data_IF_381606310115
#
_entry.id   IF_381606310115
#
_cell.length_a   1.000
_cell.length_b   1.000
_cell.length_c   1.000
_cell.angle_alpha   90.00
_cell.angle_beta   90.00
_cell.angle_gamma   90.00
#
_symmetry.space_group_name_H-M   'P 1'
#
loop_
_entity.id
_entity.type
_entity.pdbx_description
1 polymer ?
#
# COMPACT_ATOMS: atom_id res chain seq x y z
N UNK A 1 29.89 -5.38 49.18
CA UNK A 1 28.56 -5.26 47.77
C UNK A 1 27.46 -4.49 48.29
N UNK A 2 26.81 -3.13 47.55
CA UNK A 2 25.76 -3.20 48.00
C UNK A 2 24.95 -2.98 46.83
N UNK A 3 23.62 -3.46 47.15
CA UNK A 3 22.26 -3.60 45.63
C UNK A 3 22.41 -2.60 45.13
N UNK A 4 22.69 -2.43 43.83
CA UNK A 4 21.88 -1.39 42.72
C UNK A 4 21.29 -1.31 42.77
N UNK A 5 20.18 -0.56 43.58
CA UNK A 5 18.92 0.14 43.62
C UNK A 5 18.74 0.90 42.05
N UNK A 6 17.79 0.13 41.43
CA UNK A 6 17.32 0.85 40.10
C UNK A 6 16.43 1.73 40.83
N UNK A 7 16.26 3.05 40.99
CA UNK A 7 15.39 4.23 40.80
C UNK A 7 14.30 4.01 40.10
N UNK A 8 13.02 3.28 39.83
CA UNK A 8 12.32 3.91 39.33
C UNK A 8 11.67 4.89 40.00
N UNK A 9 11.59 6.06 38.82
CA UNK A 9 11.05 6.99 38.81
C UNK A 9 9.88 6.99 38.70
N UNK A 10 9.09 7.28 39.56
CA UNK A 10 7.79 7.70 39.89
C UNK A 10 7.14 8.56 38.81
N UNK A 11 7.02 8.71 37.32
CA UNK A 11 5.56 9.07 37.15
C UNK A 11 4.97 7.67 36.75
N UNK A 12 4.19 7.61 37.71
CA UNK A 12 2.77 7.46 37.76
C UNK A 12 1.78 7.41 36.97
N UNK A 13 1.50 6.30 35.77
CA UNK A 13 0.22 5.70 36.12
C UNK A 13 -0.69 6.60 35.17
N UNK A 14 -0.68 7.05 33.97
CA UNK A 14 -1.55 7.42 32.75
C UNK A 14 -1.54 6.48 31.80
N UNK A 15 -0.35 5.21 31.37
CA UNK A 15 -0.51 3.88 31.27
C UNK A 15 -1.71 3.20 30.64
N UNK A 16 -2.65 3.26 31.90
CA UNK A 16 -3.63 2.62 32.33
C UNK A 16 -5.18 3.27 32.13
N UNK A 17 -4.90 3.93 30.87
CA UNK A 17 -6.26 5.17 30.49
C UNK A 17 -7.11 4.41 29.33
N UNK A 18 -6.48 3.48 28.69
CA UNK A 18 -6.95 3.14 27.19
C UNK A 18 -6.90 1.35 26.93
N UNK A 19 -7.86 1.16 26.80
CA UNK A 19 -8.54 -0.65 26.91
C UNK A 19 -7.42 -1.20 25.89
N UNK A 20 -6.47 -2.38 26.20
CA UNK A 20 -6.05 -2.25 25.07
C UNK A 20 -4.33 -1.73 24.93
N UNK A 21 -4.09 -0.95 25.70
CA UNK A 21 -2.69 -0.70 25.81
C UNK A 21 -1.70 -1.41 25.27
N UNK A 22 -1.63 -2.91 25.85
CA UNK A 22 -1.05 -3.88 25.69
C UNK A 22 -0.81 -4.54 24.62
N UNK A 23 -2.31 -4.41 23.34
CA UNK A 23 -2.03 -4.73 22.19
C UNK A 23 -1.87 -4.01 21.24
N UNK A 24 -0.29 -3.75 21.28
CA UNK A 24 0.00 -2.86 20.83
C UNK A 24 -0.48 -3.53 19.09
N UNK A 25 0.52 -2.09 18.02
CA UNK A 25 0.19 -2.85 16.67
C UNK A 25 0.98 -4.02 16.29
N UNK A 26 0.39 -4.97 15.58
CA UNK A 26 0.35 -6.54 14.64
C UNK A 26 1.81 -6.35 13.56
N UNK A 27 2.38 -7.08 13.28
CA UNK A 27 3.34 -6.78 11.70
C UNK A 27 2.01 -6.05 11.05
N UNK A 28 2.98 -5.34 10.35
CA UNK A 28 2.06 -4.85 9.04
C UNK A 28 0.98 -4.37 9.01
N UNK A 29 0.38 -4.11 10.05
CA UNK A 29 -0.44 -3.53 10.35
C UNK A 29 -0.91 -1.79 10.12
N UNK A 30 -1.61 -1.71 9.02
CA UNK A 30 -1.87 -0.34 8.87
C UNK A 30 -2.58 0.65 9.63
N UNK A 31 -2.48 1.98 9.75
CA UNK A 31 -2.46 3.30 10.49
C UNK A 31 -4.05 2.89 10.51
N UNK A 32 -4.75 2.63 9.81
CA UNK A 32 -6.40 2.49 9.97
C UNK A 32 -6.92 2.09 10.73
N UNK A 33 -6.21 -0.06 10.48
CA UNK A 33 -6.54 -1.15 11.48
C UNK A 33 -6.78 -0.34 12.98
N UNK A 34 -4.99 0.16 13.19
CA UNK A 34 -4.64 0.49 14.58
C UNK A 34 -5.65 1.63 15.41
N UNK A 35 -5.67 2.64 14.16
CA UNK A 35 -6.72 3.43 14.75
C UNK A 35 -8.01 2.93 14.89
N UNK A 36 -8.67 2.34 14.28
CA UNK A 36 -9.89 1.34 13.86
C UNK A 36 -10.45 0.95 15.60
N UNK A 37 -8.95 -0.38 15.64
CA UNK A 37 -8.83 -0.89 16.73
C UNK A 37 -8.88 0.04 17.94
N UNK A 38 -8.50 0.77 17.75
CA UNK A 38 -8.08 1.52 19.33
C UNK A 38 -9.77 2.32 19.83
N UNK A 39 -10.09 2.75 18.72
CA UNK A 39 -11.04 3.76 18.65
C UNK A 39 -12.08 2.13 19.34
N UNK A 40 -12.47 1.41 18.58
CA UNK A 40 -12.51 0.18 19.06
C UNK A 40 -12.97 -0.73 20.09
N UNK A 41 -11.75 -0.78 21.00
CA UNK A 41 -12.06 -1.55 22.28
C UNK A 41 -12.28 -0.27 23.19
N UNK A 42 -12.18 1.01 23.07
CA UNK A 42 -12.53 2.67 24.16
C UNK A 42 -14.17 2.93 23.46
N UNK A 43 -14.68 2.59 22.94
CA UNK A 43 -16.55 3.31 22.53
C UNK A 43 -16.23 5.07 21.97
N UNK A 44 -15.08 5.25 21.40
CA UNK A 44 -14.89 6.01 20.90
C UNK A 44 -16.20 6.55 19.68
N UNK A 45 -17.05 7.25 19.87
CA UNK A 45 -17.44 7.77 18.86
C UNK A 45 -16.77 8.79 17.58
N UNK A 46 -17.50 8.90 16.79
CA UNK A 46 -16.37 10.04 15.87
C UNK A 46 -16.18 11.28 16.06
N UNK A 47 -17.32 12.10 17.11
CA UNK A 47 -16.77 13.01 17.73
C UNK A 47 -15.78 12.92 19.12
N UNK A 48 -15.93 12.19 19.55
CA UNK A 48 -14.62 11.75 20.39
C UNK A 48 -13.30 11.24 20.03
N UNK A 49 -13.35 10.54 18.90
CA UNK A 49 -11.94 10.56 18.31
C UNK A 49 -11.50 11.74 17.56
N UNK A 50 -12.46 12.24 16.81
CA UNK A 50 -11.99 13.49 16.13
C UNK A 50 -11.41 14.70 17.44
N UNK A 51 -12.27 15.05 18.49
CA UNK A 51 -12.02 15.78 19.43
C UNK A 51 -10.81 15.77 20.24
N UNK A 52 -10.22 14.28 20.23
CA UNK A 52 -9.01 13.80 21.26
C UNK A 52 -7.98 13.66 20.14
N UNK A 53 -8.06 13.59 18.89
CA UNK A 53 -6.95 13.27 18.16
C UNK A 53 -7.08 14.32 16.93
N UNK A 54 -7.69 15.39 16.55
CA UNK A 54 -7.83 16.20 15.48
C UNK A 54 -6.10 16.83 15.50
N UNK A 55 -6.19 17.35 14.23
CA UNK A 55 -4.75 18.47 14.06
C UNK A 55 -5.03 19.49 15.15
N UNK A 56 -3.63 19.99 15.48
CA UNK A 56 -3.58 21.23 14.67
C UNK A 56 -2.65 21.90 13.88
N UNK A 57 -2.85 23.07 13.67
CA UNK A 57 -2.22 23.54 12.15
C UNK A 57 -0.56 22.91 12.37
N UNK A 58 -0.06 22.54 11.14
CA UNK A 58 1.30 21.88 10.81
C UNK A 58 1.93 20.65 11.82
N UNK A 59 0.57 19.74 11.70
CA UNK A 59 1.55 17.96 12.25
C UNK A 59 1.28 17.21 10.84
N UNK A 60 2.01 16.44 11.24
CA UNK A 60 1.89 15.28 9.99
C UNK A 60 0.29 14.37 10.43
N UNK A 61 -0.06 14.63 9.20
CA UNK A 61 -1.45 13.69 8.79
C UNK A 61 -1.63 12.46 8.42
N UNK A 62 -2.62 11.61 9.08
CA UNK A 62 -3.00 10.73 8.85
C UNK A 62 -4.73 11.03 8.23
N UNK A 63 -5.02 11.11 7.60
CA UNK A 63 -6.35 11.81 7.18
C UNK A 63 -6.59 13.26 8.13
N UNK A 64 -7.50 13.12 8.71
CA UNK A 64 -7.92 14.30 9.86
C UNK A 64 -7.23 13.36 11.37
N UNK A 65 -5.87 12.63 11.39
CA UNK A 65 -5.71 11.70 13.01
C UNK A 65 -4.59 12.55 12.59
N UNK A 66 -4.29 13.30 14.19
CA UNK A 66 -2.67 13.48 14.72
C UNK A 66 -1.68 12.23 15.31
N UNK A 67 -1.46 11.72 14.36
CA UNK A 67 -0.24 10.26 14.68
C UNK A 67 0.38 10.84 16.07
N UNK A 68 1.00 11.76 16.01
CA UNK A 68 1.85 11.95 17.20
C UNK A 68 0.93 12.36 18.62
N UNK A 69 -0.19 12.42 18.50
CA UNK A 69 -1.34 12.99 19.27
C UNK A 69 -1.90 11.42 19.76
N UNK A 70 -2.09 11.00 18.88
CA UNK A 70 -2.59 9.39 18.86
C UNK A 70 -1.56 8.39 19.68
N UNK A 71 0.03 8.35 19.21
CA UNK A 71 0.96 7.64 19.88
C UNK A 71 1.12 8.35 21.24
N UNK A 72 1.10 9.32 21.56
CA UNK A 72 1.44 9.90 22.70
C UNK A 72 -0.16 9.83 23.68
N UNK A 73 -1.29 9.42 23.21
CA UNK A 73 -2.16 9.05 24.19
C UNK A 73 -2.44 7.39 24.04
N UNK A 74 -2.16 6.74 23.39
CA UNK A 74 -2.17 5.49 23.40
C UNK A 74 -1.43 4.33 23.95
N UNK A 75 0.07 5.11 23.71
CA UNK A 75 1.25 4.01 23.74
C UNK A 75 1.70 3.13 22.53
N UNK A 76 0.47 3.50 21.20
CA UNK A 76 0.61 3.04 20.17
C UNK A 76 1.32 3.74 18.84
N UNK A 77 2.58 3.71 18.61
CA UNK A 77 2.95 3.80 17.18
C UNK A 77 2.52 3.00 15.72
N UNK A 78 1.52 3.92 15.42
CA UNK A 78 0.65 4.45 14.42
C UNK A 78 1.80 4.57 13.07
N UNK A 79 2.96 3.52 12.97
CA UNK A 79 3.84 3.66 12.16
C UNK A 79 3.41 2.99 10.85
N UNK A 80 2.77 3.45 10.01
CA UNK A 80 2.82 3.14 8.67
C UNK A 80 3.93 3.09 8.09
N UNK A 81 4.54 1.39 7.66
CA UNK A 81 5.65 1.39 6.49
C UNK A 81 5.81 2.44 5.72
N UNK A 82 6.43 2.80 6.48
CA UNK A 82 6.70 4.56 5.15
C UNK A 82 7.60 3.77 4.19
N UNK A 83 6.76 3.09 2.98
CA UNK A 83 6.90 2.97 1.90
C UNK A 83 7.33 3.05 1.17
N UNK A 84 8.58 4.15 0.34
CA UNK A 84 8.50 4.82 -0.32
C UNK A 84 8.13 5.89 -0.94
N UNK A 85 8.34 6.99 -1.94
CA UNK A 85 7.87 8.13 -2.01
C UNK A 85 6.30 8.12 -2.26
N UNK A 86 5.83 9.54 -2.13
CA UNK A 86 3.74 9.59 -2.16
C UNK A 86 3.10 9.21 -3.77
N UNK A 87 4.07 9.44 -4.24
CA UNK A 87 3.87 9.22 -5.86
C UNK A 87 4.18 7.52 -6.07
N UNK A 88 4.80 6.51 -5.45
CA UNK A 88 5.06 5.56 -5.45
C UNK A 88 4.13 4.72 -4.89
N UNK A 89 3.47 5.16 -3.88
CA UNK A 89 2.41 4.72 -2.83
C UNK A 89 1.11 5.08 -3.93
N UNK A 90 0.70 5.91 -4.35
CA UNK A 90 -0.25 6.31 -5.67
C UNK A 90 -0.18 5.47 -6.76
N UNK A 91 1.21 5.07 -7.23
CA UNK A 91 0.87 3.94 -8.36
C UNK A 91 0.60 2.39 -7.98
N UNK A 92 1.29 2.08 -6.63
CA UNK A 92 1.34 0.94 -6.43
C UNK A 92 -0.05 0.67 -5.26
N UNK A 93 0.08 1.11 -4.99
CA UNK A 93 -1.39 0.78 -4.07
C UNK A 93 -2.79 1.75 -4.98
N UNK A 94 -3.74 0.82 -3.79
CA UNK A 94 -5.21 1.14 -4.14
C UNK A 94 -5.49 2.21 -2.95
N UNK A 95 -6.28 3.27 -3.50
CA UNK A 95 -6.64 4.32 -2.71
C UNK A 95 -8.31 3.94 -2.33
N UNK A 96 -9.10 3.06 -3.08
CA UNK A 96 -10.67 2.57 -2.30
C UNK A 96 -9.77 1.22 -1.38
N UNK A 97 -10.38 1.37 -0.02
CA UNK A 97 -10.16 0.41 0.39
C UNK A 97 -10.45 -1.23 0.53
N UNK A 98 -9.44 -1.87 0.09
CA UNK A 98 -9.51 -3.51 0.13
C UNK A 98 -9.93 -3.84 0.96
N UNK A 99 -10.70 -5.03 1.22
CA UNK A 99 -9.95 -5.71 2.85
C UNK A 99 -10.43 -7.20 2.60
N UNK A 100 -10.13 -7.78 3.31
CA UNK A 100 -9.92 -9.46 3.71
C UNK A 100 -11.28 -9.67 4.98
N UNK A 101 -12.38 -10.33 4.63
CA UNK A 101 -13.39 -9.77 5.76
C UNK A 101 -12.95 -10.61 6.79
N UNK A 102 -11.99 -12.22 6.77
CA UNK A 102 -11.87 -12.58 8.27
C UNK A 102 -10.68 -11.75 8.84
N UNK A 103 -9.82 -11.27 8.32
CA UNK A 103 -8.65 -10.70 8.96
C UNK A 103 -9.36 -9.20 9.57
N UNK A 104 -10.51 -8.73 8.97
CA UNK A 104 -11.16 -6.94 9.60
C UNK A 104 -12.10 -8.11 10.61
N UNK A 105 -13.05 -9.16 10.74
CA UNK A 105 -13.88 -9.68 11.83
C UNK A 105 -12.40 -9.93 12.90
N UNK A 106 -10.97 -10.40 12.91
CA UNK A 106 -10.12 -10.34 13.59
C UNK A 106 -9.80 -9.11 14.31
N UNK A 107 -10.41 -7.27 13.85
CA UNK A 107 -9.71 -6.21 14.01
C UNK A 107 -8.58 -5.49 13.38
N UNK A 108 -8.30 -6.50 12.02
CA UNK A 108 -6.65 -6.60 11.83
C UNK A 108 -7.11 -5.95 10.32
N UNK A 109 -6.30 -5.23 9.89
CA UNK A 109 -5.82 -5.14 8.27
C UNK A 109 -4.94 -4.79 7.96
N UNK A 110 -3.89 -5.22 6.93
CA UNK A 110 -2.45 -5.29 6.80
C UNK A 110 -2.70 -4.22 5.90
N UNK A 111 -1.32 -2.93 6.16
CA UNK A 111 -1.15 -2.08 4.41
C UNK A 111 -0.93 -2.75 2.85
N UNK A 112 -0.53 -4.39 3.30
CA UNK A 112 -0.39 -4.95 1.63
C UNK A 112 -1.24 -5.08 1.54
N UNK A 113 -2.76 -5.22 2.12
CA UNK A 113 -4.05 -5.60 1.66
C UNK A 113 -4.89 -4.52 0.68
N UNK A 114 -3.85 -3.33 0.58
CA UNK A 114 -3.80 -1.71 -0.42
C UNK A 114 -2.83 -2.53 -1.63
N UNK A 115 -1.63 -3.22 -1.22
CA UNK A 115 -1.25 -3.11 -2.70
C UNK A 115 -1.93 -4.36 -3.79
N UNK A 116 -1.87 -3.10 -5.05
CA UNK A 116 -2.90 -3.49 -5.99
C UNK A 116 -1.96 -5.16 -6.75
N UNK A 117 -0.43 -4.95 -6.86
CA UNK A 117 -0.85 -6.73 -7.30
C UNK A 117 -0.44 -8.04 -6.12
N UNK A 118 -1.58 -7.57 -4.81
CA UNK A 118 -1.80 -8.57 -3.60
C UNK A 118 -3.59 -8.04 -4.67
N UNK A 119 -4.21 -9.47 -4.88
CA UNK A 119 -5.50 -10.20 -4.80
C UNK A 119 -6.44 -10.75 -3.94
N UNK A 120 -5.30 -11.34 -3.70
CA UNK A 120 -5.94 -12.84 -2.66
C UNK A 120 -5.16 -12.69 -1.02
N UNK A 121 -5.61 -12.64 0.16
CA UNK A 121 -5.12 -12.65 1.09
C UNK A 121 -4.07 -13.46 1.41
N UNK A 122 -2.86 -12.87 1.50
CA UNK A 122 -1.65 -14.24 2.15
C UNK A 122 -2.27 -15.11 3.50
N UNK A 123 -2.80 -14.62 4.45
CA UNK A 123 -2.94 -15.64 5.14
C UNK A 123 -4.68 -16.78 5.40
N UNK A 124 -5.61 -16.02 4.72
CA UNK A 124 -6.65 -16.63 4.90
C UNK A 124 -7.07 -17.25 3.33
N UNK A 125 -6.54 -16.88 2.30
CA UNK A 125 -6.46 -17.32 0.61
C UNK A 125 -7.54 -16.95 -0.03
N UNK A 126 -8.24 -16.21 0.65
CA UNK A 126 -9.49 -15.25 0.23
C UNK A 126 -9.39 -14.15 -1.04
N UNK A 127 -10.40 -13.83 -1.78
CA UNK A 127 -9.69 -12.24 -2.33
C UNK A 127 -10.18 -11.31 -1.72
N UNK A 128 -9.30 -10.61 -1.54
CA UNK A 128 -9.69 -9.05 -1.48
C UNK A 128 -10.80 -8.08 -1.81
N UNK A 129 -11.47 -7.79 -0.97
CA UNK A 129 -12.65 -7.16 -1.78
C UNK A 129 -13.34 -5.80 -1.68
N UNK A 130 -13.16 -4.89 -2.74
CA UNK A 130 -13.45 -3.64 -3.08
C UNK A 130 -14.16 -3.26 -2.61
N UNK A 131 -15.20 -4.07 -1.70
CA UNK A 131 -16.80 -3.91 -1.48
C UNK A 131 -17.05 -4.67 -0.38
N UNK A 132 -17.62 -3.99 0.73
CA UNK A 132 -18.68 -4.17 2.02
C UNK A 132 -19.49 -5.79 1.63
N UNK A 133 -18.86 -6.63 2.45
CA UNK A 133 -19.04 -7.85 2.27
C UNK A 133 -20.93 -8.43 2.78
N UNK A 134 -20.99 -7.50 3.63
CA UNK A 134 -22.66 -7.14 3.63
C UNK A 134 -23.50 -7.13 2.24
N UNK A 135 -23.47 -5.88 2.13
CA UNK A 135 -24.48 -5.15 0.91
C UNK A 135 -23.92 -4.83 -0.11
N UNK A 136 -22.24 -5.29 -0.50
CA UNK A 136 -21.80 -5.19 -1.67
C UNK A 136 -21.61 -3.72 -2.23
N UNK A 137 -22.18 -2.78 -1.42
CA UNK A 137 -21.48 -1.36 -1.81
C UNK A 137 -19.97 -1.29 -1.83
N UNK A 138 -19.82 -0.30 -2.85
CA UNK A 138 -17.58 -0.25 -2.82
C UNK A 138 -17.60 0.84 -1.78
N UNK A 139 -16.61 0.09 -1.25
CA UNK A 139 -15.69 0.77 -0.23
C UNK A 139 -15.13 2.30 -0.53
N UNK A 140 -15.12 3.47 0.54
CA UNK A 140 -14.50 4.23 0.25
C UNK A 140 -12.91 4.29 0.41
N UNK A 141 -12.57 5.61 -0.30
CA UNK A 141 -11.01 5.68 -0.58
C UNK A 141 -11.03 5.88 0.97
N UNK A 142 -9.82 5.04 1.42
CA UNK A 142 -8.94 5.05 2.75
C UNK A 142 -9.04 6.25 3.39
N UNK A 143 -8.74 7.53 2.80
CA UNK A 143 -8.62 8.55 3.53
C UNK A 143 -10.13 9.60 4.22
N UNK A 144 -11.12 9.19 3.27
CA UNK A 144 -12.40 9.56 3.35
C UNK A 144 -12.85 8.47 4.43
N UNK A 145 -12.70 7.58 4.70
CA UNK A 145 -13.15 6.87 5.94
C UNK A 145 -12.70 7.69 7.36
N UNK A 146 -11.46 8.34 7.07
CA UNK A 146 -11.08 9.06 8.43
C UNK A 146 -12.25 10.43 8.70
N UNK A 147 -12.43 10.77 7.53
CA UNK A 147 -13.64 11.87 7.79
C UNK A 147 -14.91 11.76 7.45
N UNK A 148 -15.36 10.70 7.09
CA UNK A 148 -16.98 10.48 7.29
C UNK A 148 -17.64 9.46 8.50
N UNK A 149 -16.61 8.75 8.55
CA UNK A 149 -16.64 7.41 9.73
C UNK A 149 -15.60 6.98 10.26
N UNK A 150 -15.87 7.96 11.58
CA UNK A 150 -14.82 6.86 13.03
C UNK A 150 -15.92 6.40 13.74
N UNK A 151 -17.26 5.61 12.67
CA UNK A 151 -17.72 4.83 13.36
C UNK A 151 -17.35 3.47 12.15
N UNK A 152 -16.35 2.64 13.15
CA UNK A 152 -15.50 1.51 13.11
C UNK A 152 -15.56 0.46 12.09
N UNK A 153 -14.74 0.32 11.35
CA UNK A 153 -14.86 -0.68 10.09
C UNK A 153 -16.88 -0.79 9.60
N UNK A 154 -17.14 0.11 9.98
CA UNK A 154 -18.67 0.09 8.99
C UNK A 154 -18.77 0.42 7.90
N UNK A 155 -19.75 0.57 7.23
CA UNK A 155 -20.25 0.42 5.70
C UNK A 155 -20.90 1.98 6.07
N UNK A 156 -20.57 2.75 4.71
CA UNK A 156 -21.52 4.10 5.13
C UNK A 156 -22.72 4.37 4.62
N UNK A 157 -23.02 3.22 3.40
CA UNK A 157 -23.94 2.71 3.02
C UNK A 157 -24.92 1.76 3.77
N UNK A 158 -24.44 0.63 4.33
CA UNK A 158 -25.88 -0.07 5.03
C UNK A 158 -25.91 -0.34 6.76
N UNK A 159 -24.57 0.82 7.44
CA UNK A 159 -24.57 1.01 8.72
C UNK A 159 -23.70 -0.74 9.35
N UNK A 160 -23.95 -1.43 9.07
CA UNK A 160 -23.24 -2.58 8.81
C UNK A 160 -22.02 -2.99 8.64
N UNK A 161 -20.92 -3.94 9.68
CA UNK A 161 -19.22 -4.09 9.35
C UNK A 161 -18.96 -4.48 8.05
N UNK A 162 -18.34 -3.86 7.53
CA UNK A 162 -17.45 -4.11 5.79
C UNK A 162 -17.40 -5.75 5.90
N UNK A 163 -16.33 -6.42 7.34
CA UNK A 163 -16.31 -7.34 7.33
C UNK A 163 -17.79 -8.80 6.83
N UNK A 164 -18.91 -7.93 7.10
CA UNK A 164 -20.03 -8.67 6.85
C UNK A 164 -20.35 -9.48 8.34
N UNK A 165 -19.36 -9.16 9.76
CA UNK A 165 -19.52 -9.51 10.66
C UNK A 165 -19.08 -8.51 12.02
N UNK A 166 -19.06 -8.27 13.12
CA UNK A 166 -18.74 -7.78 14.09
C UNK A 166 -17.55 -7.92 14.46
N UNK A 167 -16.61 -7.13 14.69
CA UNK A 167 -14.85 -7.32 15.02
C UNK A 167 -15.06 -8.56 16.49
N UNK A 168 -14.32 -8.98 16.89
CA UNK A 168 -14.23 -10.40 17.74
C UNK A 168 -12.67 -10.15 18.68
N UNK A 169 -13.16 -9.77 19.76
CA UNK A 169 -11.95 -9.65 20.56
C UNK A 169 -10.89 -11.08 20.83
N UNK A 170 -11.85 -11.94 21.08
CA UNK A 170 -11.08 -13.47 20.75
C UNK A 170 -10.23 -13.77 19.49
N UNK A 171 -10.90 -13.58 18.50
CA UNK A 171 -10.37 -13.40 17.16
C UNK A 171 -8.63 -12.71 17.08
N UNK A 172 -9.06 -11.91 17.41
CA UNK A 172 -8.19 -10.37 17.61
C UNK A 172 -7.04 -11.06 18.40
N UNK A 173 -6.91 -11.85 19.79
CA UNK A 173 -6.04 -12.53 20.08
C UNK A 173 -5.29 -13.73 19.68
N UNK A 174 -5.95 -14.35 19.26
CA UNK A 174 -5.67 -15.25 18.24
C UNK A 174 -4.94 -15.51 17.26
N UNK A 175 -4.91 -14.26 16.60
CA UNK A 175 -4.39 -13.94 15.81
C UNK A 175 -2.93 -13.32 16.21
N UNK A 176 -2.70 -12.92 17.54
CA UNK A 176 -1.92 -12.19 17.87
C UNK A 176 -0.69 -13.31 18.26
N UNK A 177 -1.50 -14.24 19.14
CA UNK A 177 -0.50 -15.61 19.07
C UNK A 177 -0.34 -16.02 17.88
N UNK A 178 -0.30 -15.77 16.48
CA UNK A 178 -0.26 -16.19 15.51
C UNK A 178 0.90 -15.21 14.72
N UNK A 179 1.41 -13.91 15.82
CA UNK A 179 1.72 -13.07 14.80
C UNK A 179 3.26 -13.49 13.98
N UNK A 180 3.81 -14.45 14.50
CA UNK A 180 4.87 -15.00 13.67
C UNK A 180 4.50 -15.01 11.97
N UNK A 181 3.19 -16.17 12.32
CA UNK A 181 2.50 -16.25 10.55
C UNK A 181 2.48 -15.01 9.90
N UNK A 182 1.51 -13.64 10.55
CA UNK A 182 1.81 -13.07 9.97
C UNK A 182 2.83 -12.15 9.11
N UNK A 183 4.16 -12.03 10.13
CA UNK A 183 5.11 -11.92 9.84
C UNK A 183 6.03 -12.16 8.47
N UNK A 184 5.67 -14.08 8.25
CA UNK A 184 6.24 -14.97 7.42
C UNK A 184 5.69 -14.45 6.28
N UNK A 185 4.54 -14.35 6.27
CA UNK A 185 3.32 -14.36 5.00
C UNK A 185 3.69 -12.74 4.26
N UNK A 186 3.52 -11.75 5.04
CA UNK A 186 3.61 -10.51 4.57
C UNK A 186 5.12 -9.87 4.33
N UNK A 187 5.88 -10.60 4.98
CA UNK A 187 7.43 -10.71 5.08
C UNK A 187 7.82 -10.65 3.55
N UNK A 188 7.50 -11.51 2.94
CA UNK A 188 8.09 -11.95 1.32
C UNK A 188 7.30 -10.71 0.49
N UNK A 189 6.48 -9.71 0.82
CA UNK A 189 5.81 -8.44 0.15
C UNK A 189 6.95 -7.12 0.60
N UNK A 190 7.16 -7.16 2.00
CA UNK A 190 8.40 -6.06 2.61
C UNK A 190 9.96 -6.45 2.24
N UNK A 191 9.77 -7.73 2.10
CA UNK A 191 11.23 -8.09 1.32
C UNK A 191 11.32 -7.66 -0.07
N UNK A 192 10.37 -8.10 -0.94
CA UNK A 192 10.07 -7.52 -2.31
C UNK A 192 10.64 -5.84 -2.49
N UNK A 193 10.12 -5.41 -1.22
CA UNK A 193 9.36 -3.95 -1.73
C UNK A 193 11.15 -3.29 -1.56
N UNK A 194 11.70 -4.02 -0.15
CA UNK A 194 13.21 -3.46 -0.03
C UNK A 194 14.14 -4.02 -1.10
N UNK A 195 13.86 -4.98 -1.97
CA UNK A 195 14.93 -5.50 -2.81
C UNK A 195 14.96 -5.03 -4.30
N UNK A 196 13.69 -4.23 -4.63
CA UNK A 196 13.26 -3.71 -5.62
C UNK A 196 13.43 -2.14 -5.33
N UNK A 197 13.98 -1.32 -4.28
CA UNK A 197 13.20 0.10 -3.60
C UNK A 197 14.46 1.26 -4.68
N UNK A 198 15.46 0.68 -4.80
CA UNK A 198 16.05 1.57 -6.09
C UNK A 198 15.16 1.25 -7.26
N UNK A 199 14.83 0.78 -7.77
CA UNK A 199 13.88 0.17 -9.06
C UNK A 199 12.51 1.16 -9.06
N UNK A 200 12.04 0.68 -7.22
CA UNK A 200 10.65 1.79 -7.52
C UNK A 200 10.67 3.39 -7.48
N UNK A 201 12.11 3.57 -6.68
CA UNK A 201 12.20 5.05 -6.65
C UNK A 201 12.05 5.40 -7.63
N UNK A 202 13.05 4.79 -8.97
CA UNK A 202 12.73 5.27 -10.10
C UNK A 202 12.05 5.19 -11.27
N UNK A 203 10.88 4.79 -10.94
CA UNK A 203 9.55 4.59 -11.33
C UNK A 203 9.13 5.67 -10.83
N UNK A 204 9.31 6.21 -9.44
CA UNK A 204 8.32 6.87 -8.85
C UNK A 204 8.77 8.22 -9.46
N UNK A 205 9.71 8.77 -10.27
CA UNK A 205 10.48 9.64 -10.82
C UNK A 205 9.78 9.93 -12.09
N UNK A 206 9.29 8.59 -13.14
CA UNK A 206 8.82 8.56 -13.75
C UNK A 206 7.38 9.47 -14.17
N UNK A 207 7.56 10.60 -14.75
CA UNK A 207 6.23 11.73 -14.39
C UNK A 207 4.97 10.93 -16.06
N UNK A 208 3.74 10.61 -15.56
CA UNK A 208 2.72 10.22 -16.57
C UNK A 208 2.79 11.29 -17.41
N UNK A 209 3.19 11.12 -18.98
CA UNK A 209 2.92 11.86 -19.65
C UNK A 209 1.31 12.42 -19.51
N UNK A 210 1.28 13.55 -19.56
CA UNK A 210 -0.16 14.18 -19.47
C UNK A 210 -0.42 14.61 -20.59
N UNK A 211 -0.82 13.12 -20.84
CA UNK A 211 -1.56 12.88 -22.52
C UNK A 211 -3.16 14.25 -22.59
N UNK A 212 -2.66 15.17 -23.28
CA UNK A 212 -4.02 16.30 -23.68
C UNK A 212 -5.71 15.37 -23.12
N UNK A 213 -4.97 13.99 -24.07
CA UNK A 213 -6.27 13.24 -24.08
C UNK A 213 -5.83 12.70 -22.22
N UNK A 214 -6.91 13.18 -20.80
CA UNK A 214 -7.05 12.69 -19.76
C UNK A 214 -7.33 10.81 -19.80
N UNK A 215 -8.06 10.47 -20.78
CA UNK A 215 -8.36 9.07 -21.13
C UNK A 215 -7.35 8.28 -21.24
N UNK A 216 -6.79 8.33 -22.16
CA UNK A 216 -4.98 7.39 -22.68
C UNK A 216 -4.28 7.81 -21.82
N UNK A 217 -4.29 8.85 -20.87
CA UNK A 217 -2.93 9.01 -20.14
C UNK A 217 -3.31 8.35 -18.83
N UNK A 218 -4.52 7.67 -18.21
CA UNK A 218 -4.76 6.74 -17.42
C UNK A 218 -4.72 5.51 -17.46
N UNK A 219 -4.69 5.03 -18.52
CA UNK A 219 -4.57 4.03 -19.47
C UNK A 219 -2.78 3.52 -19.49
N UNK A 220 -2.39 4.61 -20.23
CA UNK A 220 -0.39 4.13 -20.01
C UNK A 220 -0.16 3.96 -18.23
N UNK A 221 -0.54 4.94 -17.15
CA UNK A 221 -0.08 4.17 -15.94
C UNK A 221 -0.98 2.76 -15.69
N UNK A 222 -1.99 1.73 -15.74
CA UNK A 222 -2.18 0.84 -15.55
C UNK A 222 -1.80 -0.29 -16.36
N UNK A 223 -1.36 0.23 -17.35
CA UNK A 223 0.05 -0.74 -18.49
C UNK A 223 1.20 -0.77 -17.56
N UNK A 224 1.76 -0.05 -17.13
CA UNK A 224 3.11 0.20 -16.51
C UNK A 224 3.09 -0.65 -15.29
N UNK A 225 1.88 -0.52 -14.37
CA UNK A 225 2.03 -1.37 -13.59
C UNK A 225 1.82 -2.72 -13.34
N UNK A 226 0.97 -3.06 -14.39
CA UNK A 226 0.90 -4.54 -14.57
C UNK A 226 1.76 -5.30 -15.19
N UNK A 227 2.45 -4.34 -16.20
CA UNK A 227 4.05 -5.02 -16.86
C UNK A 227 5.45 -5.02 -15.51
N UNK A 228 5.23 -3.80 -14.36
CA UNK A 228 6.07 -3.80 -13.09
C UNK A 228 5.55 -4.96 -12.91
N UNK A 229 4.63 -5.56 -12.40
CA UNK A 229 4.33 -7.04 -11.20
C UNK A 229 4.52 -8.00 -12.24
N UNK A 230 4.35 -8.10 -13.93
CA UNK A 230 4.60 -9.20 -14.21
C UNK A 230 6.45 -9.75 -14.49
N UNK A 231 6.80 -8.36 -14.69
CA UNK A 231 8.92 -8.39 -14.69
C UNK A 231 8.60 -8.57 -12.86
N UNK A 232 8.73 -7.81 -12.13
CA UNK A 232 8.77 -8.39 -10.89
C UNK A 232 8.36 -8.94 -10.21
N UNK A 233 7.47 -9.44 -10.50
CA UNK A 233 6.83 -11.20 -9.93
C UNK A 233 6.73 -10.53 -8.21
N UNK A 234 5.75 -10.28 -7.41
CA UNK A 234 5.64 -9.15 -6.52
C UNK A 234 5.69 -10.63 -5.20
N UNK A 235 5.21 -11.81 -5.85
CA UNK A 235 4.81 -12.95 -5.25
C UNK A 235 5.01 -14.39 -5.79
N UNK A 236 5.86 -15.45 -4.64
CA UNK A 236 5.90 -16.79 -5.73
C UNK A 236 4.45 -16.85 -6.26
N UNK A 237 4.32 -17.39 -7.59
CA UNK A 237 3.34 -18.08 -8.04
C UNK A 237 2.55 -16.97 -8.70
N UNK A 238 3.05 -15.31 -8.63
CA UNK A 238 2.11 -14.47 -9.42
C UNK A 238 1.62 -14.84 -10.66
N UNK A 239 0.13 -15.09 -11.24
CA UNK A 239 -0.24 -15.20 -12.42
C UNK A 239 0.65 -14.48 -13.37
N UNK A 240 1.63 -14.49 -14.27
CA UNK A 240 2.05 -13.48 -15.02
C UNK A 240 0.42 -13.26 -15.86
N UNK A 241 -0.16 -12.26 -15.50
CA UNK A 241 -1.37 -11.52 -16.69
C UNK A 241 -0.96 -11.92 -18.17
N UNK A 242 -1.32 -12.50 -18.57
CA UNK A 242 -1.26 -12.94 -19.79
C UNK A 242 -2.20 -11.86 -21.10
N UNK A 243 -2.46 -10.58 -20.35
CA UNK A 243 -2.79 -9.56 -20.82
C UNK A 243 -2.22 -8.94 -21.95
N UNK A 244 -1.79 -9.06 -22.86
CA UNK A 244 -0.86 -9.30 -24.45
C UNK A 244 0.51 -9.65 -23.46
N UNK A 245 1.47 -9.75 -24.51
CA UNK A 245 3.03 -10.28 -24.47
C UNK A 245 3.10 -8.59 -24.56
N UNK A 246 3.39 -7.82 -23.06
CA UNK A 246 4.22 -6.64 -23.58
C UNK A 246 5.67 -7.25 -24.44
N UNK A 247 5.43 -7.25 -25.60
CA UNK A 247 6.06 -7.63 -26.95
C UNK A 247 7.46 -6.48 -26.49
N UNK A 248 8.56 -6.29 -25.30
CA UNK A 248 8.74 -5.21 -24.99
C UNK A 248 8.08 -3.89 -24.68
N UNK A 249 8.55 -2.82 -24.17
CA UNK A 249 7.78 -1.74 -24.68
C UNK A 249 7.34 -1.67 -26.74
N UNK A 250 6.69 -1.85 -27.20
CA UNK A 250 6.30 -1.21 -28.49
C UNK A 250 6.24 0.19 -28.30
N UNK A 251 7.80 0.78 -27.92
CA UNK A 251 7.77 1.99 -28.38
C UNK A 251 8.40 2.12 -29.84
N UNK A 252 6.86 2.42 -30.47
CA UNK A 252 6.87 2.66 -31.73
C UNK A 252 7.66 4.09 -32.52
N UNK A 253 8.70 4.33 -32.34
CA UNK A 253 9.50 5.00 -33.51
C UNK A 253 8.82 4.40 -34.35
N UNK A 254 7.55 4.29 -34.63
CA UNK A 254 7.24 4.55 -36.47
C UNK A 254 8.51 5.34 -37.41
N UNK A 255 9.07 4.67 -37.46
CA UNK A 255 9.89 4.99 -39.02
C UNK A 255 8.88 5.03 -39.99
N UNK A 256 8.00 6.11 -40.37
CA UNK A 256 7.42 6.24 -41.46
C UNK A 256 7.69 5.54 -42.52
N UNK A 257 6.73 4.70 -42.67
CA UNK A 257 6.32 4.47 -43.77
C UNK A 257 5.85 5.92 -44.78
N UNK A 258 6.22 6.23 -45.23
CA UNK A 258 5.92 7.21 -46.19
C UNK A 258 4.24 7.44 -46.45
N UNK A 259 3.77 8.44 -45.53
CA UNK A 259 1.81 8.89 -46.35
C UNK A 259 1.27 9.35 -45.04
N UNK A 260 1.72 9.30 -43.85
CA UNK A 260 0.93 10.73 -42.79
C UNK A 260 1.95 11.92 -42.65
N UNK A 261 0.90 12.95 -42.41
CA UNK A 261 0.82 14.26 -41.96
C UNK A 261 1.72 14.59 -40.41
N UNK A 262 2.12 15.50 -40.94
CA UNK A 262 2.99 16.43 -39.06
C UNK A 262 2.40 16.67 -37.97
N UNK A 263 0.99 16.58 -38.00
CA UNK A 263 0.01 16.57 -37.12
C UNK A 263 0.27 15.46 -35.68
N UNK A 264 0.17 14.14 -36.33
CA UNK A 264 0.06 13.01 -35.79
C UNK A 264 1.29 12.75 -34.58
N UNK A 265 2.29 13.75 -34.89
CA UNK A 265 3.61 13.18 -34.28
C UNK A 265 4.34 14.38 -33.09
N UNK A 266 3.26 15.31 -32.79
CA UNK A 266 3.74 15.95 -31.62
C UNK A 266 3.80 15.65 -29.87
N UNK A 267 2.89 14.19 -29.97
CA UNK A 267 2.45 13.74 -28.32
C UNK A 267 3.19 12.39 -28.21
N UNK A 268 3.58 11.68 -29.24
CA UNK A 268 4.23 10.55 -28.41
C UNK A 268 5.92 10.10 -28.64
N UNK A 269 6.51 11.27 -29.16
CA UNK A 269 8.19 11.71 -28.92
C UNK A 269 8.48 12.41 -27.57
N UNK A 270 7.82 12.89 -26.90
CA UNK A 270 7.97 13.68 -25.57
C UNK A 270 8.36 12.52 -24.16
N UNK A 271 7.84 11.66 -24.26
CA UNK A 271 7.35 10.46 -23.20
C UNK A 271 8.33 9.83 -23.71
N UNK A 272 9.08 8.93 -24.69
CA UNK A 272 10.04 8.00 -25.29
C UNK A 272 11.39 8.80 -24.81
N UNK A 273 11.69 10.37 -25.10
CA UNK A 273 12.76 10.69 -25.14
C UNK A 273 13.02 11.44 -23.57
N UNK A 274 11.94 11.86 -22.78
CA UNK A 274 12.46 11.97 -21.06
C UNK A 274 12.29 10.31 -20.45
N UNK A 275 11.55 9.18 -20.56
CA UNK A 275 11.83 8.24 -20.19
C UNK A 275 13.23 7.70 -20.54
N UNK A 276 14.17 7.45 -21.88
CA UNK A 276 14.94 7.46 -22.15
C UNK A 276 16.50 7.92 -21.68
N UNK A 277 15.97 9.67 -21.52
CA UNK A 277 16.70 10.53 -21.32
C UNK A 277 17.28 10.32 -20.06
N UNK A 278 16.22 9.82 -18.60
CA UNK A 278 15.98 9.55 -17.31
C UNK A 278 16.97 8.34 -17.11
N UNK A 279 16.53 7.26 -18.30
CA UNK A 279 17.91 6.40 -17.77
C UNK A 279 18.76 6.16 -18.18
N UNK A 280 19.07 6.86 -19.06
CA UNK A 280 20.45 7.24 -19.31
C UNK A 280 21.09 7.76 -18.66
N UNK A 281 20.36 9.28 -18.21
CA UNK A 281 21.02 9.92 -16.84
C UNK A 281 21.46 9.17 -15.42
N UNK A 282 20.62 8.12 -15.58
CA UNK A 282 20.48 7.67 -14.31
C UNK A 282 21.64 6.50 -14.67
N UNK A 283 21.78 5.97 -15.52
CA UNK A 283 22.67 4.43 -15.80
C UNK A 283 23.91 5.19 -15.79
N UNK A 284 24.23 6.60 -16.41
CA UNK A 284 25.56 7.57 -16.21
C UNK A 284 26.05 7.37 -14.96
N UNK A 285 25.11 8.22 -13.57
CA UNK A 285 25.05 7.96 -12.61
C UNK A 285 25.63 6.93 -11.41
N UNK A 286 24.96 6.06 -12.16
CA UNK A 286 25.35 4.23 -11.01
C UNK A 286 25.23 3.09 -12.28
N UNK A 287 26.53 2.88 -12.29
CA UNK A 287 26.97 2.24 -13.20
C UNK A 287 26.34 0.43 -12.72
N UNK A 288 26.44 0.30 -11.34
CA UNK A 288 25.43 -0.87 -11.05
C UNK A 288 24.31 -1.40 -10.99
N UNK A 289 24.26 0.22 -11.18
CA UNK A 289 22.10 -0.48 -11.06
C UNK A 289 22.48 -1.11 -12.67
N UNK A 290 22.67 -0.24 -13.66
CA UNK A 290 22.91 -0.83 -15.10
C UNK A 290 23.07 -2.40 -15.41
N UNK A 291 23.79 -3.28 -13.99
CA UNK A 291 24.32 -4.63 -14.28
C UNK A 291 22.50 -5.20 -13.95
N UNK A 292 22.09 -4.56 -12.83
CA UNK A 292 20.63 -4.76 -12.05
C UNK A 292 19.71 -4.58 -13.44
N UNK A 293 19.48 -3.35 -13.91
CA UNK A 293 18.75 -3.76 -14.99
C UNK A 293 19.06 -4.55 -16.25
N UNK A 294 20.36 -5.08 -16.99
CA UNK A 294 20.41 -6.14 -17.79
C UNK A 294 20.37 -7.11 -16.84
N UNK A 295 20.34 -7.66 -15.88
CA UNK A 295 19.82 -8.60 -15.42
C UNK A 295 18.79 -8.85 -15.38
N UNK A 296 17.64 -7.89 -15.01
CA UNK A 296 16.54 -8.05 -15.04
C UNK A 296 15.95 -8.56 -16.69
N UNK A 297 16.87 -7.24 -17.51
CA UNK A 297 16.58 -7.54 -19.08
C UNK A 297 16.65 -9.72 -19.49
N UNK A 298 17.92 -10.23 -18.97
CA UNK A 298 18.61 -11.28 -19.54
C UNK A 298 17.61 -11.90 -18.69
N UNK A 299 16.77 -12.22 -17.16
CA UNK A 299 15.76 -12.67 -16.82
C UNK A 299 14.69 -12.96 -17.21
N UNK A 300 14.40 -11.77 -18.27
CA UNK A 300 13.32 -11.49 -18.83
C UNK A 300 13.49 -12.37 -20.79
N UNK A 301 14.60 -12.26 -21.31
CA UNK A 301 14.73 -13.12 -21.84
C UNK A 301 14.65 -14.72 -21.80
N UNK A 302 15.29 -14.95 -21.01
CA UNK A 302 15.15 -16.41 -20.34
C UNK A 302 14.12 -16.63 -19.94
N UNK A 303 13.33 -16.26 -19.13
CA UNK A 303 11.53 -16.08 -18.95
C UNK A 303 11.09 -16.46 -20.66
N UNK A 304 11.05 -16.07 -21.30
CA UNK A 304 10.47 -15.89 -22.93
C UNK A 304 10.85 -17.01 -23.56
N UNK A 305 12.28 -17.65 -23.26
CA UNK A 305 12.85 -18.29 -24.02
C UNK A 305 12.46 -19.98 -23.70
N UNK A 306 11.66 -19.88 -22.31
CA UNK A 306 11.07 -21.43 -21.80
C UNK A 306 9.76 -21.67 -21.80
N UNK A 307 8.89 -20.06 -22.10
CA UNK A 307 7.41 -20.21 -22.88
C UNK A 307 7.42 -20.64 -24.35
N UNK A 308 7.97 -20.86 -25.15
CA UNK A 308 7.87 -21.22 -26.25
C UNK A 308 8.11 -22.18 -26.79
#
# INVERSE_FOLDING_TARGET
MAPIGFAFSARDDDHHRWAGADLGPLPFESAISIFWRSCWRNVLGRRDARDLFSCTAGQRKFGMVDVGKFSNATGWNATEVSQGSAKLHDLLFEKRLRICPICLESAYHSVWHQFRGLHICPIHSCQLLPTCAYCGAGTLIVNDYFRYNARWMRCVFCDQYLAGAAPDLNDHIDLRDQSGTLAAHFGVLDKWWRDYAGVLDLISELEPIESPDRKAGRHSGEYLIASLFDILAPMPGYPANSSGSLNVFQWCASANRTGRTRADYHVKSSAYSNALGKLLRWAIREPDHVRQLRDIGRALEQRWATDV
#
